data_IF_153563156220
#
_entry.id   IF_153563156220
#
_cell.length_a   1.000
_cell.length_b   1.000
_cell.length_c   1.000
_cell.angle_alpha   90.00
_cell.angle_beta   90.00
_cell.angle_gamma   90.00
#
_symmetry.space_group_name_H-M   'P 1'
#
loop_
_entity.id
_entity.type
_entity.pdbx_description
1 polymer ?
#
# COMPACT_ATOMS: atom_id res chain seq x y z
N UNK A 1 1.75 -4.08 45.71
CA UNK A 1 0.06 -3.33 45.29
C UNK A 1 -0.27 -4.01 43.97
N UNK A 2 -0.95 -4.69 44.33
CA UNK A 2 -1.61 -5.86 43.29
C UNK A 2 -2.60 -5.37 42.19
N UNK A 3 -2.30 -5.37 41.55
CA UNK A 3 -3.37 -5.13 39.69
C UNK A 3 -3.12 -6.27 39.25
N UNK A 4 -4.79 -7.23 39.29
CA UNK A 4 -4.63 -8.35 38.79
C UNK A 4 -5.57 -8.03 37.55
N UNK A 5 -4.96 -8.14 36.24
CA UNK A 5 -5.84 -7.91 34.60
C UNK A 5 -6.34 -9.68 34.79
N UNK A 6 -7.55 -9.59 34.30
CA UNK A 6 -7.79 -10.62 34.00
C UNK A 6 -8.09 -11.08 32.52
N UNK A 7 -7.59 -12.26 32.21
CA UNK A 7 -7.14 -13.52 31.20
C UNK A 7 -8.25 -13.51 30.73
N UNK A 8 -8.78 -12.90 29.19
CA UNK A 8 -9.62 -13.89 28.59
C UNK A 8 -9.49 -15.57 27.57
N UNK A 9 -9.98 -16.39 28.45
CA UNK A 9 -9.68 -17.51 27.76
C UNK A 9 -10.44 -17.45 26.82
N UNK A 10 -10.40 -18.27 25.62
CA UNK A 10 -11.31 -18.50 24.27
C UNK A 10 -10.82 -20.06 23.83
N UNK A 11 -11.99 -20.88 23.53
CA UNK A 11 -11.68 -22.13 23.75
C UNK A 11 -10.15 -22.92 22.37
N UNK A 12 -9.60 -23.82 22.80
CA UNK A 12 -9.21 -24.74 21.59
C UNK A 12 -9.92 -25.75 21.28
N UNK A 13 -10.50 -25.90 20.04
CA UNK A 13 -10.93 -27.18 19.83
C UNK A 13 -9.91 -27.83 19.00
N UNK A 14 -9.20 -28.97 19.64
CA UNK A 14 -8.05 -29.60 18.57
C UNK A 14 -8.66 -30.17 17.54
N UNK A 15 -7.72 -29.56 16.18
CA UNK A 15 -7.21 -30.37 15.23
C UNK A 15 -6.15 -30.91 15.39
N UNK A 16 -5.96 -31.93 14.83
CA UNK A 16 -4.68 -32.54 14.68
C UNK A 16 -3.74 -32.43 13.48
N UNK A 17 -2.61 -31.88 13.48
CA UNK A 17 -1.92 -31.26 12.81
C UNK A 17 -0.93 -32.57 11.62
N UNK A 18 -1.33 -31.93 10.56
CA UNK A 18 -0.60 -33.10 9.33
C UNK A 18 0.22 -32.05 8.95
N UNK A 19 2.12 -31.81 9.47
CA UNK A 19 3.22 -30.84 9.06
C UNK A 19 2.86 -31.18 7.42
N UNK A 20 3.01 -30.37 6.68
CA UNK A 20 3.41 -30.14 5.26
C UNK A 20 4.07 -28.28 5.42
N UNK A 21 5.78 -28.78 5.36
CA UNK A 21 6.61 -27.69 5.78
C UNK A 21 6.64 -27.06 4.40
N UNK A 22 6.14 -26.01 4.13
CA UNK A 22 6.84 -25.40 2.92
C UNK A 22 7.89 -24.17 3.68
N UNK A 23 8.84 -24.44 2.65
CA UNK A 23 10.07 -23.66 3.05
C UNK A 23 10.04 -22.07 2.56
N UNK A 24 9.94 -21.28 2.91
CA UNK A 24 10.08 -20.10 2.61
C UNK A 24 11.92 -19.74 2.87
N UNK A 25 12.88 -19.72 1.60
CA UNK A 25 14.42 -19.43 1.73
C UNK A 25 14.66 -18.11 2.41
N UNK A 26 15.49 -18.04 3.49
CA UNK A 26 16.02 -16.98 4.23
C UNK A 26 17.05 -16.68 3.54
N UNK A 27 17.40 -15.63 3.44
CA UNK A 27 18.63 -15.12 2.92
C UNK A 27 20.30 -15.69 2.88
N UNK A 28 21.19 -15.68 1.99
CA UNK A 28 22.04 -16.17 2.12
C UNK A 28 23.20 -15.44 2.07
N UNK A 29 23.97 -14.99 3.47
CA UNK A 29 25.17 -13.81 3.25
C UNK A 29 25.57 -14.32 1.95
N UNK A 30 25.96 -12.98 1.13
CA UNK A 30 27.10 -12.82 0.26
C UNK A 30 28.50 -12.91 0.51
N UNK A 31 29.50 -13.47 0.67
CA UNK A 31 30.34 -13.50 0.80
C UNK A 31 31.59 -13.13 -0.77
N UNK A 32 32.24 -11.20 -0.88
CA UNK A 32 32.74 -11.00 -1.15
C UNK A 32 33.74 -11.95 -1.82
N UNK A 33 34.52 -11.98 -3.59
CA UNK A 33 36.30 -12.33 -3.39
C UNK A 33 36.58 -11.23 -4.29
N UNK A 34 37.38 -11.16 -3.77
CA UNK A 34 38.80 -10.10 -3.81
C UNK A 34 39.08 -10.55 -5.37
N UNK A 35 40.39 -9.99 -6.69
CA UNK A 35 40.53 -10.49 -7.65
C UNK A 35 41.59 -11.21 -7.98
N UNK A 36 41.51 -11.49 -8.84
CA UNK A 36 42.84 -12.74 -10.08
C UNK A 36 42.75 -12.12 -11.23
N UNK A 37 43.98 -11.59 -11.93
CA UNK A 37 44.76 -11.25 -12.78
C UNK A 37 45.05 -12.36 -13.39
N UNK A 38 44.78 -12.51 -15.01
CA UNK A 38 45.58 -13.37 -15.57
C UNK A 38 44.87 -13.41 -17.41
N UNK A 39 45.29 -12.19 -18.18
CA UNK A 39 46.56 -12.13 -19.19
C UNK A 39 46.25 -13.60 -20.01
N UNK A 40 45.01 -13.20 -21.54
CA UNK A 40 45.86 -13.31 -22.87
C UNK A 40 45.60 -14.23 -23.67
N UNK A 41 45.77 -14.25 -25.40
CA UNK A 41 45.60 -14.55 -26.68
C UNK A 41 44.10 -14.78 -26.86
N UNK A 42 43.99 -14.65 -28.39
CA UNK A 42 44.79 -13.77 -29.65
C UNK A 42 44.26 -14.19 -30.53
N UNK A 43 43.98 -13.42 -31.54
CA UNK A 43 43.71 -13.03 -33.01
C UNK A 43 42.33 -13.21 -33.25
N UNK A 44 42.02 -12.09 -34.69
CA UNK A 44 42.29 -11.46 -35.21
C UNK A 44 41.73 -12.08 -36.60
N UNK A 45 40.44 -11.21 -37.52
CA UNK A 45 40.67 -10.17 -38.59
C UNK A 45 39.17 -10.23 -39.23
N UNK A 46 39.30 -9.04 -39.98
CA UNK A 46 38.93 -8.44 -41.37
C UNK A 46 37.55 -8.33 -41.56
N UNK A 47 36.66 -7.56 -42.40
CA UNK A 47 36.99 -6.43 -43.26
C UNK A 47 36.08 -5.80 -43.61
N UNK A 48 35.91 -4.33 -44.20
CA UNK A 48 35.71 -3.57 -44.36
C UNK A 48 34.06 -3.56 -45.14
N UNK A 49 33.77 -2.33 -45.02
CA UNK A 49 32.96 -1.88 -46.68
C UNK A 49 31.66 -0.87 -45.99
N UNK A 50 31.34 0.39 -45.76
CA UNK A 50 31.73 1.30 -47.00
C UNK A 50 30.47 1.74 -48.14
N UNK A 51 30.29 2.66 -47.67
CA UNK A 51 29.44 3.92 -48.80
C UNK A 51 29.21 4.89 -48.24
N UNK A 52 28.62 5.63 -49.26
CA UNK A 52 29.07 7.57 -49.07
C UNK A 52 27.56 8.47 -49.37
N UNK A 53 27.73 9.88 -49.05
CA UNK A 53 27.02 10.85 -49.60
C UNK A 53 25.18 10.69 -49.30
N UNK A 54 25.00 12.11 -49.25
CA UNK A 54 25.73 13.15 -48.86
C UNK A 54 24.28 14.76 -49.21
N UNK A 55 24.37 15.92 -48.97
CA UNK A 55 23.24 16.82 -49.08
C UNK A 55 21.89 16.67 -48.95
N UNK A 56 21.36 17.92 -48.78
CA UNK A 56 21.20 19.35 -48.80
C UNK A 56 20.67 19.87 -47.32
N UNK A 57 21.29 21.64 -47.60
CA UNK A 57 20.58 22.64 -46.61
C UNK A 57 19.49 23.08 -47.58
N UNK A 58 18.45 23.89 -46.88
CA UNK A 58 17.84 24.69 -46.35
C UNK A 58 17.40 26.01 -46.95
N UNK A 59 15.98 26.39 -46.34
CA UNK A 59 15.54 27.56 -47.12
C UNK A 59 14.90 27.61 -45.95
N UNK A 60 14.15 29.29 -45.63
CA UNK A 60 14.04 30.62 -45.70
C UNK A 60 12.47 30.96 -45.59
N UNK A 61 12.37 32.03 -45.39
CA UNK A 61 11.24 32.76 -44.63
C UNK A 61 10.13 33.05 -45.97
N UNK A 62 9.45 33.79 -45.46
CA UNK A 62 7.99 34.57 -45.70
C UNK A 62 7.21 34.85 -44.93
N UNK A 63 6.72 36.37 -44.77
CA UNK A 63 5.28 37.30 -44.53
C UNK A 63 4.64 37.01 -45.49
N UNK A 64 3.17 37.49 -45.24
CA UNK A 64 1.89 38.97 -45.47
C UNK A 64 1.08 38.47 -44.40
N UNK A 65 0.58 39.76 -44.57
CA UNK A 65 -0.82 40.10 -43.41
C UNK A 65 -1.80 40.02 -44.98
N UNK A 66 -3.07 39.71 -44.43
CA UNK A 66 -4.19 41.32 -45.06
C UNK A 66 -5.38 40.32 -44.74
N UNK A 67 -6.17 41.62 -44.12
CA UNK A 67 -7.44 41.22 -43.28
C UNK A 67 -8.79 41.49 -44.42
N UNK A 68 -9.84 40.99 -44.29
CA UNK A 68 -11.02 41.75 -44.66
C UNK A 68 -12.52 40.72 -43.87
N UNK A 69 -12.97 41.86 -43.71
CA UNK A 69 -14.36 41.98 -42.84
C UNK A 69 -15.79 41.56 -44.11
N UNK A 70 -16.74 40.55 -43.59
CA UNK A 70 -17.90 40.57 -44.03
C UNK A 70 -18.81 39.07 -43.26
N UNK A 71 -19.77 39.12 -42.56
CA UNK A 71 -20.83 38.33 -42.64
C UNK A 71 -21.93 38.73 -43.34
N UNK A 72 -23.03 38.08 -43.17
CA UNK A 72 -23.33 36.65 -42.88
C UNK A 72 -24.10 35.95 -43.71
N UNK A 73 -24.84 34.71 -43.19
CA UNK A 73 -25.83 33.70 -44.29
C UNK A 73 -25.90 32.43 -44.42
N UNK A 74 -26.56 31.80 -43.45
CA UNK A 74 -26.83 30.29 -43.95
C UNK A 74 -26.32 28.88 -44.05
N UNK A 75 -26.51 28.33 -43.21
CA UNK A 75 -26.26 26.43 -43.27
C UNK A 75 -27.28 26.36 -43.65
N UNK A 76 -27.27 24.61 -44.56
CA UNK A 76 -27.52 23.39 -43.74
C UNK A 76 -26.82 22.20 -43.71
N UNK A 77 -26.60 22.09 -42.98
CA UNK A 77 -26.93 20.46 -42.73
C UNK A 77 -25.68 19.46 -42.94
N UNK A 78 -25.45 18.18 -42.42
CA UNK A 78 -25.26 16.86 -42.54
C UNK A 78 -23.83 16.46 -42.97
N UNK A 79 -23.78 15.03 -41.89
CA UNK A 79 -22.05 14.44 -42.53
C UNK A 79 -21.62 13.57 -41.69
N UNK A 80 -22.08 13.20 -40.56
CA UNK A 80 -21.63 12.23 -39.30
C UNK A 80 -20.61 10.95 -40.85
N UNK A 81 -19.15 10.72 -40.13
CA UNK A 81 -18.47 9.50 -40.66
C UNK A 81 -18.43 8.66 -38.98
N UNK A 82 -18.87 7.79 -39.10
CA UNK A 82 -19.09 6.99 -37.90
C UNK A 82 -17.40 5.58 -38.09
N UNK A 83 -16.83 5.65 -37.38
CA UNK A 83 -15.22 4.65 -37.38
C UNK A 83 -15.55 3.24 -37.44
N UNK A 84 -14.60 2.36 -38.10
CA UNK A 84 -15.31 1.15 -38.21
C UNK A 84 -14.99 0.51 -37.04
N UNK A 85 -15.17 -1.27 -37.00
CA UNK A 85 -14.40 -1.75 -35.94
C UNK A 85 -13.54 -2.22 -35.90
N UNK A 86 -12.13 -2.27 -35.14
CA UNK A 86 -10.74 -3.38 -35.89
C UNK A 86 -9.64 -2.59 -34.97
N UNK A 87 -9.59 -1.36 -34.53
CA UNK A 87 -8.33 -1.04 -34.26
C UNK A 87 -8.33 -1.33 -32.31
N UNK A 88 -7.54 -1.73 -32.19
CA UNK A 88 -6.85 -2.39 -30.69
C UNK A 88 -6.23 -0.90 -30.18
N UNK A 89 -6.87 -0.40 -29.32
CA UNK A 89 -6.53 0.50 -28.79
C UNK A 89 -4.95 0.02 -27.99
N UNK A 90 -3.98 0.61 -28.43
CA UNK A 90 -2.83 0.45 -27.30
C UNK A 90 -3.23 1.29 -26.03
N UNK A 91 -3.59 0.27 -25.04
CA UNK A 91 -3.45 0.84 -23.80
C UNK A 91 -1.95 1.85 -23.30
N UNK A 92 -2.20 3.22 -22.98
CA UNK A 92 -1.04 3.59 -22.36
C UNK A 92 -1.14 2.54 -20.81
N UNK A 93 0.45 2.61 -20.11
CA UNK A 93 0.52 2.18 -19.36
C UNK A 93 -0.73 2.97 -17.98
N UNK A 94 -1.32 1.95 -16.99
CA UNK A 94 -2.17 2.51 -16.22
C UNK A 94 -1.35 2.92 -14.97
N UNK A 95 -1.51 3.86 -14.81
CA UNK A 95 -0.89 4.94 -13.57
C UNK A 95 -1.57 4.34 -12.50
N UNK A 96 -0.57 4.84 -10.73
CA UNK A 96 -1.52 4.45 -9.83
C UNK A 96 -2.59 5.18 -9.55
N UNK A 97 -3.12 6.41 -10.34
CA UNK A 97 -3.90 7.28 -10.48
C UNK A 97 -5.33 6.60 -10.96
N UNK A 98 -5.02 5.36 -11.80
CA UNK A 98 -6.09 4.78 -12.41
C UNK A 98 -6.29 4.02 -11.50
N UNK A 99 -5.78 3.25 -10.58
CA UNK A 99 -6.68 2.23 -9.60
C UNK A 99 -7.42 3.20 -8.70
N UNK A 100 -6.74 4.85 -8.08
CA UNK A 100 -7.59 5.12 -7.23
C UNK A 100 -8.99 5.20 -7.88
N UNK A 101 -9.06 6.12 -8.87
CA UNK A 101 -10.01 6.41 -10.04
C UNK A 101 -10.83 5.33 -10.07
N UNK A 102 -10.63 3.91 -10.74
CA UNK A 102 -11.50 2.94 -10.23
C UNK A 102 -12.25 2.72 -9.56
N UNK A 103 -11.26 2.34 -8.09
CA UNK A 103 -11.33 2.44 -6.90
C UNK A 103 -12.73 3.17 -6.80
N UNK A 104 -12.62 4.37 -6.95
CA UNK A 104 -13.70 5.31 -6.63
C UNK A 104 -14.86 5.09 -7.72
N UNK A 105 -14.59 4.98 -8.66
CA UNK A 105 -15.86 4.84 -9.92
C UNK A 105 -16.30 3.41 -9.49
N UNK A 106 -15.81 2.52 -8.37
CA UNK A 106 -16.91 1.09 -8.61
C UNK A 106 -18.46 1.39 -8.23
N UNK A 107 -18.65 2.73 -7.82
CA UNK A 107 -20.00 3.41 -7.03
C UNK A 107 -20.84 4.43 -7.77
N UNK A 108 -20.24 4.31 -9.19
CA UNK A 108 -20.70 5.17 -10.26
C UNK A 108 -20.60 4.66 -11.65
N UNK A 109 -21.90 3.68 -12.22
CA UNK A 109 -21.94 3.05 -13.26
C UNK A 109 -22.20 4.41 -14.10
N UNK A 110 -21.61 5.67 -14.37
CA UNK A 110 -21.72 6.77 -14.84
C UNK A 110 -20.91 7.18 -16.12
N UNK A 111 -20.43 6.72 -17.29
CA UNK A 111 -19.45 7.29 -17.77
C UNK A 111 -18.96 8.60 -17.96
N UNK A 112 -18.38 8.92 -17.47
CA UNK A 112 -17.87 10.64 -17.57
C UNK A 112 -17.42 10.40 -19.00
N UNK A 113 -18.13 10.38 -20.11
CA UNK A 113 -17.45 10.78 -21.02
C UNK A 113 -18.34 12.57 -21.42
N UNK A 114 -17.34 13.60 -20.35
CA UNK A 114 -17.62 15.03 -20.59
C UNK A 114 -17.23 15.15 -21.80
N UNK A 115 -18.06 15.30 -22.75
CA UNK A 115 -18.37 15.97 -24.54
C UNK A 115 -19.24 17.25 -24.03
N UNK A 116 -18.52 18.54 -22.96
CA UNK A 116 -18.76 19.60 -22.54
C UNK A 116 -18.61 20.50 -23.72
N UNK A 117 -19.51 20.74 -24.50
CA UNK A 117 -19.57 22.04 -25.71
C UNK A 117 -19.20 23.33 -25.17
N UNK A 118 -18.77 24.04 -26.04
CA UNK A 118 -18.31 25.77 -25.85
C UNK A 118 -19.32 26.54 -25.70
N UNK A 119 -20.68 25.82 -25.34
CA UNK A 119 -21.77 27.02 -24.89
C UNK A 119 -21.98 27.30 -23.48
N UNK A 120 -21.25 26.65 -22.79
CA UNK A 120 -21.66 26.42 -21.45
C UNK A 120 -20.51 27.58 -20.69
N UNK A 121 -21.69 28.66 -20.45
CA UNK A 121 -20.71 29.69 -20.03
C UNK A 121 -20.10 29.64 -18.92
N UNK A 122 -19.05 30.31 -18.27
CA UNK A 122 -18.36 30.82 -17.56
C UNK A 122 -19.01 30.16 -15.72
N UNK A 123 -17.78 30.04 -14.78
CA UNK A 123 -18.03 29.50 -13.37
C UNK A 123 -19.42 30.70 -12.79
N UNK A 124 -20.75 30.00 -12.20
CA UNK A 124 -21.43 30.97 -11.24
C UNK A 124 -20.64 30.76 -9.67
N UNK A 125 -20.83 31.96 -9.15
CA UNK A 125 -19.73 32.08 -8.05
C UNK A 125 -20.64 31.86 -7.30
N UNK A 126 -20.17 31.18 -5.93
CA UNK A 126 -20.81 31.92 -4.49
C UNK A 126 -22.01 32.33 -4.01
N UNK A 127 -22.67 31.88 -3.93
CA UNK A 127 -23.85 31.28 -2.65
C UNK A 127 -25.17 30.16 -2.95
N UNK A 128 -25.20 29.66 -2.64
CA UNK A 128 -26.09 28.41 -1.95
C UNK A 128 -25.50 27.39 -1.20
N UNK A 129 -26.13 27.03 -0.55
CA UNK A 129 -25.49 26.16 1.19
C UNK A 129 -24.91 24.82 0.29
N UNK A 130 -23.73 24.72 0.75
CA UNK A 130 -23.34 23.17 0.39
C UNK A 130 -23.65 22.14 0.03
N UNK A 131 -24.58 21.76 -0.95
CA UNK A 131 -25.25 20.72 -1.25
C UNK A 131 -24.36 19.53 -0.76
N UNK A 132 -24.58 18.42 0.08
CA UNK A 132 -24.05 17.34 0.18
C UNK A 132 -23.03 16.91 -0.54
N UNK A 133 -21.98 16.45 -0.35
CA UNK A 133 -21.45 15.97 -2.23
C UNK A 133 -22.29 14.48 -2.38
N UNK A 134 -22.36 14.38 -3.73
CA UNK A 134 -22.52 13.26 -3.85
C UNK A 134 -22.34 11.94 -3.26
N UNK A 135 -21.20 12.03 -3.02
CA UNK A 135 -20.60 10.84 -2.01
C UNK A 135 -20.98 10.70 -0.54
N UNK A 136 -21.89 11.64 0.04
CA UNK A 136 -22.57 11.64 1.06
C UNK A 136 -23.79 10.67 1.38
N UNK A 137 -23.71 9.82 2.07
CA UNK A 137 -24.84 8.39 1.78
C UNK A 137 -26.07 8.71 2.43
N UNK A 138 -27.71 8.85 2.04
CA UNK A 138 -28.10 9.19 2.78
C UNK A 138 -29.42 8.27 3.98
N UNK A 139 -28.40 6.93 3.50
CA UNK A 139 -29.34 6.11 4.82
C UNK A 139 -27.93 6.36 6.12
N UNK A 140 -28.69 6.20 7.33
CA UNK A 140 -27.72 5.79 8.32
C UNK A 140 -27.61 4.18 8.61
N UNK A 141 -26.36 3.99 8.13
CA UNK A 141 -25.49 3.10 8.17
C UNK A 141 -24.42 2.86 6.93
N UNK A 142 -24.50 4.38 6.34
CA UNK A 142 -23.08 4.60 4.95
C UNK A 142 -21.98 4.25 5.71
N UNK A 143 -21.32 3.57 4.85
CA UNK A 143 -19.52 3.54 5.34
C UNK A 143 -18.92 4.57 6.23
N UNK A 144 -19.63 5.44 5.99
CA UNK A 144 -18.98 6.56 6.03
C UNK A 144 -19.53 7.23 7.71
N UNK A 145 -20.82 6.46 8.34
CA UNK A 145 -21.60 6.17 9.92
C UNK A 145 -20.87 5.55 10.71
N UNK A 146 -21.29 5.38 11.81
CA UNK A 146 -20.84 5.05 13.18
C UNK A 146 -20.38 3.74 13.22
N UNK A 147 -19.14 3.22 13.58
CA UNK A 147 -18.40 1.90 12.87
C UNK A 147 -18.28 1.57 14.55
N UNK A 148 -18.79 -0.07 14.26
CA UNK A 148 -18.97 -0.85 15.07
C UNK A 148 -18.31 -2.45 14.80
N UNK A 149 -17.39 -2.94 16.05
CA UNK A 149 -17.05 -4.06 15.98
C UNK A 149 -18.37 -4.84 15.62
N UNK A 150 -18.15 -5.77 14.34
CA UNK A 150 -19.57 -6.32 13.99
C UNK A 150 -19.17 -7.86 13.53
N UNK A 151 -19.92 -8.80 13.44
CA UNK A 151 -19.89 -10.52 13.46
C UNK A 151 -19.44 -10.85 12.20
N UNK A 152 -18.01 -11.44 11.66
CA UNK A 152 -17.58 -11.92 10.94
C UNK A 152 -17.49 -13.37 10.32
N UNK A 153 -16.81 -13.36 9.33
CA UNK A 153 -16.93 -15.14 9.00
C UNK A 153 -15.12 -14.85 9.34
N UNK A 154 -14.33 -16.11 8.49
CA UNK A 154 -12.89 -16.52 8.62
C UNK A 154 -12.30 -15.58 7.53
N UNK A 155 -12.91 -15.16 6.26
CA UNK A 155 -12.71 -14.25 5.30
C UNK A 155 -12.73 -12.77 5.76
N UNK A 156 -13.44 -13.07 6.65
CA UNK A 156 -13.39 -11.07 7.29
C UNK A 156 -15.07 -10.54 6.60
N UNK A 157 -15.64 -11.06 5.92
CA UNK A 157 -17.10 -10.48 5.70
C UNK A 157 -18.00 -11.01 6.60
N UNK A 158 -19.01 -9.28 6.46
CA UNK A 158 -20.04 -9.25 7.83
C UNK A 158 -21.29 -10.44 7.47
N UNK A 159 -21.53 -11.77 9.17
CA UNK A 159 -22.88 -12.27 8.76
C UNK A 159 -23.86 -11.43 8.89
N UNK A 160 -24.70 -11.35 8.22
CA UNK A 160 -25.94 -11.06 8.15
C UNK A 160 -26.94 -11.37 8.93
N UNK A 161 -27.78 -10.69 9.35
CA UNK A 161 -29.59 -11.44 9.98
C UNK A 161 -30.11 -11.55 8.62
N UNK A 162 -31.16 -12.95 8.87
CA UNK A 162 -32.24 -12.90 8.26
C UNK A 162 -32.97 -11.90 7.21
N UNK A 163 -32.39 -10.25 8.27
CA UNK A 163 -33.46 -9.21 7.50
C UNK A 163 -32.50 -8.11 6.99
N UNK A 164 -31.02 -8.85 6.57
CA UNK A 164 -30.17 -8.11 5.84
C UNK A 164 -29.37 -7.01 6.63
N UNK A 165 -29.17 -7.27 8.16
CA UNK A 165 -28.44 -6.42 8.65
C UNK A 165 -27.32 -6.76 8.99
N UNK A 166 -26.53 -5.92 9.17
CA UNK A 166 -24.98 -6.40 10.04
C UNK A 166 -25.03 -6.19 11.43
N UNK A 167 -23.92 -6.89 12.59
CA UNK A 167 -24.63 -7.60 13.35
C UNK A 167 -23.42 -6.93 14.38
N UNK A 168 -23.55 -5.76 15.40
CA UNK A 168 -23.01 -5.27 16.02
C UNK A 168 -22.45 -6.41 17.02
N UNK A 169 -21.26 -6.49 17.97
CA UNK A 169 -20.99 -7.23 19.17
C UNK A 169 -20.52 -6.50 20.30
N UNK A 170 -21.01 -7.21 21.02
CA UNK A 170 -20.15 -6.79 22.70
C UNK A 170 -18.65 -7.30 22.98
N UNK A 171 -17.80 -6.57 23.61
CA UNK A 171 -16.82 -6.94 24.16
C UNK A 171 -16.84 -8.63 24.62
N UNK A 172 -17.80 -9.51 24.70
CA UNK A 172 -17.75 -10.77 24.62
C UNK A 172 -17.80 -11.39 23.51
N UNK A 173 -18.14 -10.59 21.84
CA UNK A 173 -18.36 -10.82 20.96
C UNK A 173 -20.03 -11.51 20.64
N UNK A 174 -20.79 -11.08 21.63
CA UNK A 174 -22.07 -11.81 21.64
C UNK A 174 -22.77 -10.59 20.58
N UNK A 175 -23.65 -11.02 19.23
CA UNK A 175 -24.18 -10.09 18.81
C UNK A 175 -25.52 -9.30 19.71
N UNK A 176 -25.69 -8.11 18.94
CA UNK A 176 -26.34 -7.34 20.27
C UNK A 176 -27.49 -7.23 19.41
N UNK A 177 -28.51 -6.86 20.01
CA UNK A 177 -30.16 -6.38 19.25
C UNK A 177 -30.35 -5.30 18.89
N UNK A 178 -30.75 -5.70 17.34
CA UNK A 178 -31.09 -4.23 16.58
C UNK A 178 -32.72 -4.72 16.65
N UNK A 179 -33.42 -3.10 16.10
CA UNK A 179 -34.73 -2.94 16.49
C UNK A 179 -35.21 -2.93 14.98
N UNK A 180 -36.32 -2.97 14.89
CA UNK A 180 -36.89 -3.00 13.55
C UNK A 180 -36.74 -2.11 12.01
N UNK A 181 -35.80 -1.76 12.76
CA UNK A 181 -35.10 -0.85 11.53
C UNK A 181 -33.54 -0.87 11.10
N UNK A 182 -33.07 -1.75 12.15
CA UNK A 182 -31.34 -1.97 11.90
C UNK A 182 -30.83 -1.40 12.71
N UNK A 183 -31.35 -1.24 13.62
CA UNK A 183 -30.28 -0.15 14.54
C UNK A 183 -30.31 -0.72 15.75
N UNK A 184 -28.61 -0.42 16.60
CA UNK A 184 -29.11 -1.09 17.91
C UNK A 184 -30.11 -0.42 19.13
N UNK A 185 -30.46 -1.29 19.31
CA UNK A 185 -31.21 -0.84 20.61
C UNK A 185 -30.69 -0.54 22.17
N UNK A 186 -29.44 -0.76 22.24
CA UNK A 186 -28.43 -0.24 23.42
C UNK A 186 -27.08 0.07 22.77
N UNK A 187 -26.88 1.03 22.33
CA UNK A 187 -25.94 1.53 21.12
C UNK A 187 -24.25 1.98 22.45
N UNK A 188 -24.72 1.55 23.83
CA UNK A 188 -23.95 2.08 24.92
C UNK A 188 -23.43 0.45 25.08
N UNK A 189 -23.33 -0.56 24.51
CA UNK A 189 -22.46 -1.67 24.53
C UNK A 189 -22.05 -2.22 23.33
N UNK A 190 -21.96 -1.44 22.31
CA UNK A 190 -21.50 -1.68 21.04
C UNK A 190 -19.64 -1.34 21.57
N UNK A 191 -19.12 -2.17 20.69
CA UNK A 191 -17.69 -1.13 20.67
C UNK A 191 -17.38 -0.74 19.66
N UNK A 192 -16.59 0.82 19.76
CA UNK A 192 -16.13 1.62 18.61
C UNK A 192 -15.08 1.35 17.72
N UNK A 193 -15.01 1.29 16.20
CA UNK A 193 -14.11 0.73 15.72
C UNK A 193 -13.40 2.33 15.27
N UNK A 194 -11.41 2.77 15.76
CA UNK A 194 -11.53 3.77 15.61
C UNK A 194 -10.07 3.63 14.71
N UNK A 195 -10.46 4.57 13.66
CA UNK A 195 -9.65 3.95 12.15
C UNK A 195 -8.37 4.75 12.84
N UNK A 196 -8.47 6.01 13.62
CA UNK A 196 -6.93 7.26 13.76
C UNK A 196 -6.94 7.81 12.62
N UNK A 197 -5.72 7.57 12.26
CA UNK A 197 -4.89 8.21 10.82
C UNK A 197 -5.66 7.54 9.90
N UNK A 198 -6.04 6.43 9.71
CA UNK A 198 -6.42 6.21 8.94
C UNK A 198 -8.01 6.56 8.11
N UNK A 199 -8.62 7.18 8.79
CA UNK A 199 -9.50 7.79 8.53
C UNK A 199 -9.17 8.90 7.26
N UNK A 200 -7.65 8.83 7.07
CA UNK A 200 -6.89 10.11 5.99
C UNK A 200 -7.70 8.80 4.76
N UNK A 201 -8.28 7.51 4.33
CA UNK A 201 -8.95 6.73 3.42
C UNK A 201 -10.26 7.33 3.13
N UNK A 202 -10.92 8.23 3.49
CA UNK A 202 -12.36 8.85 3.42
C UNK A 202 -11.77 10.13 2.69
N UNK A 203 -10.62 10.31 2.39
CA UNK A 203 -10.02 11.61 1.57
C UNK A 203 -10.18 11.65 -0.07
N UNK A 204 -10.16 12.57 -0.78
CA UNK A 204 -10.40 12.58 -2.04
C UNK A 204 -9.15 11.93 -3.06
N UNK A 205 -9.12 10.73 -3.39
CA UNK A 205 -8.55 9.97 -4.41
C UNK A 205 -7.01 10.93 -4.86
N UNK A 206 -7.39 12.24 -4.86
CA UNK A 206 -6.41 13.20 -5.54
C UNK A 206 -5.21 13.45 -4.36
N UNK A 207 -5.40 13.09 -3.08
CA UNK A 207 -4.70 12.86 -2.08
C UNK A 207 -3.49 11.99 -2.40
N UNK A 208 -4.08 10.37 -2.37
CA UNK A 208 -3.33 9.38 -2.54
C UNK A 208 -2.67 9.65 -3.76
N UNK A 209 -3.19 9.84 -5.04
CA UNK A 209 -2.35 9.97 -6.43
C UNK A 209 -1.26 11.10 -6.25
N UNK A 210 -0.52 11.53 -5.45
CA UNK A 210 0.53 12.91 -5.56
C UNK A 210 1.45 12.05 -4.73
N UNK A 211 1.07 11.28 -3.72
CA UNK A 211 1.78 10.30 -2.90
C UNK A 211 2.41 9.34 -3.79
N UNK A 212 1.63 8.28 -4.55
CA UNK A 212 2.02 7.14 -5.31
C UNK A 212 2.92 7.80 -6.49
N UNK A 213 2.86 9.24 -7.30
CA UNK A 213 3.90 9.42 -8.02
C UNK A 213 5.44 9.95 -7.60
N UNK A 214 5.53 10.32 -6.41
CA UNK A 214 6.25 10.17 -5.45
C UNK A 214 7.06 9.38 -5.27
N UNK A 215 6.53 8.46 -4.78
CA UNK A 215 7.03 6.77 -4.69
C UNK A 215 7.43 6.30 -5.47
N UNK A 216 6.62 6.29 -6.68
CA UNK A 216 6.78 5.45 -8.42
C UNK A 216 8.35 6.53 -8.38
N UNK A 217 8.76 7.46 -8.36
CA UNK A 217 10.09 8.15 -8.77
C UNK A 217 10.80 7.15 -7.67
N UNK A 218 10.21 7.55 -6.48
CA UNK A 218 11.66 7.00 -5.79
C UNK A 218 12.05 5.43 -5.83
N UNK A 219 11.44 4.46 -6.19
CA UNK A 219 11.41 3.34 -6.37
C UNK A 219 12.07 2.69 -7.63
N UNK A 220 12.04 3.49 -9.24
CA UNK A 220 12.93 3.60 -10.14
C UNK A 220 14.03 4.26 -10.21
N UNK A 221 13.83 5.11 -9.04
CA UNK A 221 15.69 5.56 -8.86
C UNK A 221 16.41 4.48 -8.10
N UNK A 222 15.82 3.71 -7.41
CA UNK A 222 16.69 3.04 -6.34
C UNK A 222 17.74 2.06 -6.59
N UNK A 223 19.00 1.91 -6.89
CA UNK A 223 19.78 1.18 -6.78
C UNK A 223 19.35 -0.40 -6.32
N UNK A 224 19.06 -0.36 -5.07
CA UNK A 224 18.51 -1.36 -4.49
C UNK A 224 17.38 -1.16 -3.12
N UNK A 225 16.71 -2.31 -3.09
CA UNK A 225 15.48 -2.06 -2.51
C UNK A 225 15.79 -3.30 -0.97
N UNK A 226 15.38 -2.93 -0.23
CA UNK A 226 15.15 -3.74 1.19
C UNK A 226 14.08 -3.36 1.65
N UNK A 227 14.18 -4.04 3.27
CA UNK A 227 12.41 -4.16 4.32
C UNK A 227 13.57 -3.97 5.15
N UNK A 228 12.34 -2.77 6.16
CA UNK A 228 12.77 -2.65 7.86
C UNK A 228 12.62 -3.70 8.76
N UNK A 229 13.04 -3.78 10.10
CA UNK A 229 12.56 -5.26 11.07
C UNK A 229 10.75 -4.98 11.20
N UNK A 230 10.32 -4.29 10.26
CA UNK A 230 8.84 -4.52 10.74
C UNK A 230 7.92 -4.29 8.97
N UNK A 231 9.10 -4.87 7.92
CA UNK A 231 9.04 -5.00 6.93
C UNK A 231 8.39 -3.92 5.77
N UNK A 232 8.29 -2.35 6.36
CA UNK A 232 8.97 -1.28 5.29
C UNK A 232 10.06 -1.05 4.30
N UNK A 233 9.36 -1.14 2.82
CA UNK A 233 10.63 -0.57 1.92
C UNK A 233 11.12 -0.10 2.47
N UNK A 234 12.65 -0.31 2.05
CA UNK A 234 13.98 0.67 2.29
C UNK A 234 14.49 0.90 0.39
N UNK A 235 14.30 1.87 0.23
CA UNK A 235 15.16 2.34 -1.04
C UNK A 235 16.58 2.61 -0.48
N UNK A 236 17.25 2.32 -1.22
CA UNK A 236 18.95 2.46 -1.13
C UNK A 236 19.42 2.75 -2.53
N UNK A 237 20.40 3.89 -2.06
CA UNK A 237 21.13 4.61 -3.08
C UNK A 237 22.79 4.59 -2.67
N UNK A 238 23.47 4.33 -4.29
CA UNK A 238 24.58 4.43 -3.80
C UNK A 238 24.72 5.92 -4.37
N UNK A 239 26.11 6.19 -3.80
CA UNK A 239 26.88 7.63 -3.84
C UNK A 239 28.66 7.44 -4.63
N UNK A 240 28.28 7.65 -5.90
CA UNK A 240 29.79 7.17 -6.40
C UNK A 240 30.36 8.52 -6.28
N UNK A 241 31.96 7.86 -6.31
CA UNK A 241 32.74 9.07 -7.00
C UNK A 241 32.88 8.57 -8.81
N UNK A 242 33.86 10.04 -8.66
CA UNK A 242 34.40 9.59 -10.24
C UNK A 242 35.10 8.76 -10.86
N UNK A 243 35.57 7.66 -10.41
CA UNK A 243 35.75 6.56 -10.43
C UNK A 243 34.77 5.23 -10.66
N UNK A 244 33.70 5.74 -10.38
CA UNK A 244 32.27 5.01 -10.39
C UNK A 244 32.26 4.13 -8.89
N UNK A 245 33.04 4.13 -7.93
CA UNK A 245 33.23 3.62 -6.94
C UNK A 245 32.29 3.96 -5.86
N UNK A 246 31.74 3.28 -5.20
CA UNK A 246 31.00 3.25 -4.18
C UNK A 246 31.24 4.26 -2.79
N UNK A 247 30.91 5.39 -2.67
CA UNK A 247 31.81 5.86 -1.42
C UNK A 247 30.87 6.52 -0.67
N UNK A 248 29.60 6.24 -0.35
CA UNK A 248 28.32 6.69 0.83
C UNK A 248 27.32 5.65 0.15
N UNK A 249 26.53 5.19 0.72
CA UNK A 249 25.23 4.71 1.25
C UNK A 249 23.93 5.43 1.27
N UNK A 250 23.08 5.99 0.73
CA UNK A 250 21.82 6.70 1.22
C UNK A 250 20.96 5.51 1.71
N UNK A 251 20.07 5.34 2.96
CA UNK A 251 19.24 4.30 3.21
C UNK A 251 17.86 5.20 3.11
N UNK A 252 16.48 5.05 2.49
CA UNK A 252 15.61 6.21 2.62
C UNK A 252 14.46 4.85 2.88
N UNK A 253 14.09 4.72 4.15
CA UNK A 253 12.41 3.89 4.72
C UNK A 253 11.27 4.57 3.84
N UNK A 254 10.62 4.16 3.02
CA UNK A 254 9.20 4.68 2.88
C UNK A 254 8.57 4.89 4.30
N UNK A 255 8.30 5.86 5.17
CA UNK A 255 7.87 6.15 5.98
C UNK A 255 6.45 6.75 6.58
N UNK A 256 6.14 7.62 5.40
CA UNK A 256 5.36 8.40 5.56
C UNK A 256 3.68 7.51 5.18
N UNK A 257 2.75 7.73 5.95
CA UNK A 257 1.52 7.01 6.29
C UNK A 257 1.07 6.85 4.94
N UNK A 258 0.86 8.16 4.12
CA UNK A 258 0.28 8.15 3.01
C UNK A 258 0.66 7.53 1.52
N UNK A 259 1.99 7.34 2.15
CA UNK A 259 2.74 7.05 0.77
C UNK A 259 2.60 5.34 0.77
N UNK A 260 2.62 4.80 2.08
CA UNK A 260 2.54 3.27 2.36
C UNK A 260 1.45 2.81 2.23
N UNK A 261 0.51 3.92 2.52
CA UNK A 261 -1.60 3.69 2.20
C UNK A 261 -1.96 3.48 0.49
N UNK A 262 -0.66 4.30 -0.26
CA UNK A 262 -1.32 4.66 -1.43
C UNK A 262 -0.74 2.84 -2.31
N UNK A 263 0.49 2.51 -1.68
CA UNK A 263 1.43 1.17 -2.31
C UNK A 263 0.49 0.33 -1.76
N UNK A 264 0.10 0.32 -0.72
CA UNK A 264 -1.44 -1.24 -0.05
C UNK A 264 -2.69 -1.16 -0.91
N UNK A 265 -2.97 -0.35 -1.03
CA UNK A 265 -4.44 0.28 -2.42
C UNK A 265 -3.65 -0.03 -4.01
N UNK A 266 -2.64 0.37 -4.27
CA UNK A 266 -1.75 -0.47 -5.12
C UNK A 266 -1.85 -2.14 -5.42
N UNK A 267 -1.09 -2.53 -4.56
CA UNK A 267 -0.88 -4.28 -4.21
C UNK A 267 -2.49 -5.25 -4.19
N UNK A 268 -3.06 -4.33 -3.13
CA UNK A 268 -4.40 -4.72 -3.08
C UNK A 268 -5.05 -5.28 -3.77
N UNK A 269 -5.26 -4.19 -4.84
CA UNK A 269 -6.24 -3.78 -5.86
C UNK A 269 -5.99 -4.42 -7.25
N UNK A 270 -4.57 -3.99 -7.53
CA UNK A 270 -4.12 -5.05 -8.87
C UNK A 270 -2.78 -5.75 -8.59
N UNK A 271 -2.13 -6.29 -7.20
CA UNK A 271 -0.92 -7.07 -7.59
C UNK A 271 0.60 -6.33 -8.53
N UNK A 272 0.35 -5.34 -8.21
CA UNK A 272 1.47 -4.62 -8.50
C UNK A 272 1.61 -3.28 -8.05
N UNK A 273 2.20 -2.75 -8.12
CA UNK A 273 2.45 -0.70 -8.05
C UNK A 273 3.05 -0.18 -9.58
N UNK A 274 1.91 0.15 -10.05
CA UNK A 274 1.84 0.81 -11.44
C UNK A 274 2.48 2.15 -11.74
N UNK A 275 3.36 2.14 -12.37
CA UNK A 275 4.59 2.90 -12.72
C UNK A 275 5.82 2.78 -12.86
N UNK A 276 5.67 1.69 -11.76
CA UNK A 276 7.46 0.72 -11.83
C UNK A 276 7.20 -0.33 -12.45
N UNK A 277 8.20 -0.51 -12.93
CA UNK A 277 7.90 -1.40 -14.45
C UNK A 277 9.56 -2.78 -13.73
N UNK A 278 10.22 -2.44 -13.59
CA UNK A 278 11.77 -2.85 -12.59
C UNK A 278 12.45 -2.58 -11.36
N UNK A 279 12.53 -3.37 -10.73
CA UNK A 279 12.58 -3.28 -9.44
C UNK A 279 14.46 -3.87 -9.40
N UNK A 280 15.34 -3.32 -8.43
CA UNK A 280 16.79 -4.10 -8.52
C UNK A 280 16.65 -5.08 -7.77
N UNK A 281 16.91 -6.15 -8.72
CA UNK A 281 17.03 -7.35 -7.92
C UNK A 281 15.99 -8.32 -8.71
N UNK A 282 15.70 -9.51 -7.95
CA UNK A 282 14.90 -10.76 -8.31
C UNK A 282 13.75 -10.47 -6.66
N UNK A 283 14.06 -10.24 -5.45
CA UNK A 283 13.50 -10.56 -3.92
C UNK A 283 12.12 -10.09 -4.03
N UNK A 284 11.87 -8.18 -4.87
CA UNK A 284 10.86 -7.57 -4.19
C UNK A 284 10.02 -7.93 -6.10
N UNK A 285 10.20 -8.64 -7.13
CA UNK A 285 9.64 -8.44 -8.41
C UNK A 285 8.22 -9.17 -8.33
N UNK A 286 7.59 -9.37 -6.91
CA UNK A 286 6.05 -9.81 -6.80
C UNK A 286 5.40 -8.37 -6.96
N UNK A 287 6.26 -7.65 -6.30
CA UNK A 287 5.62 -6.20 -6.11
C UNK A 287 5.04 -5.40 -7.70
N UNK A 288 5.75 -5.74 -8.88
CA UNK A 288 5.83 -5.40 -10.14
C UNK A 288 5.15 -6.26 -11.06
N UNK A 289 4.55 -7.20 -10.63
CA UNK A 289 4.44 -8.64 -11.63
C UNK A 289 3.23 -8.45 -12.31
N UNK A 290 2.56 -8.17 -11.42
CA UNK A 290 0.54 -8.07 -11.61
C UNK A 290 0.04 -9.34 -11.42
N UNK A 291 0.50 -9.92 -10.47
CA UNK A 291 -0.25 -11.22 -9.94
C UNK A 291 -0.47 -10.97 -8.92
N UNK A 292 -1.74 -10.81 -7.89
CA UNK A 292 -2.00 -11.08 -7.04
C UNK A 292 -1.63 -12.72 -5.67
N UNK A 293 -0.52 -12.24 -5.19
CA UNK A 293 -0.54 -13.92 -4.40
C UNK A 293 -0.04 -13.86 -2.87
N UNK A 294 0.06 -14.42 -2.20
CA UNK A 294 0.40 -14.20 -0.75
C UNK A 294 1.41 -13.44 -0.55
N UNK A 295 2.59 -13.18 -1.34
CA UNK A 295 3.87 -12.48 -1.07
C UNK A 295 3.53 -11.00 -1.11
N UNK A 296 2.13 -10.62 -2.24
CA UNK A 296 1.79 -9.02 -1.66
C UNK A 296 0.66 -8.99 -0.42
N UNK A 297 0.28 -9.96 0.01
CA UNK A 297 -0.60 -9.65 1.47
C UNK A 297 0.29 -9.97 2.46
N UNK A 298 1.94 -10.71 2.48
CA UNK A 298 2.93 -9.99 3.59
C UNK A 298 3.52 -8.94 3.25
N UNK A 299 3.22 -8.21 2.20
CA UNK A 299 3.98 -6.96 1.98
C UNK A 299 2.89 -5.93 2.57
N UNK A 300 1.69 -6.24 2.28
CA UNK A 300 0.65 -5.32 2.41
C UNK A 300 -0.04 -5.04 4.00
N UNK A 301 0.89 -6.09 4.55
CA UNK A 301 0.64 -5.73 6.38
C UNK A 301 1.47 -4.79 6.64
N UNK A 302 2.98 -4.77 6.32
CA UNK A 302 3.60 -3.54 6.86
C UNK A 302 3.04 -2.43 6.22
N UNK A 303 2.62 -2.32 5.21
CA UNK A 303 2.11 -1.05 4.03
C UNK A 303 0.88 -0.74 5.55
N UNK A 304 0.18 -0.92 5.33
CA UNK A 304 -0.84 -1.17 6.28
C UNK A 304 -0.92 -0.60 7.64
N UNK A 305 0.29 -1.38 8.51
CA UNK A 305 0.95 -0.97 9.76
C UNK A 305 1.47 0.16 9.77
N UNK A 306 2.07 0.86 8.98
CA UNK A 306 3.01 1.64 8.28
C UNK A 306 2.08 3.37 7.99
N UNK A 307 0.97 3.21 7.46
CA UNK A 307 -0.25 3.74 7.58
C UNK A 307 -1.14 3.88 8.90
N UNK A 308 -1.00 3.43 9.34
CA UNK A 308 -2.04 3.58 10.68
C UNK A 308 -1.35 3.87 11.84
N UNK A 309 -2.19 4.33 12.68
CA UNK A 309 -1.27 5.05 13.95
C UNK A 309 -0.35 4.01 15.11
N UNK A 310 1.04 4.42 15.34
CA UNK A 310 1.29 3.83 16.09
C UNK A 310 0.92 3.66 17.42
N UNK A 311 -0.02 3.63 17.87
CA UNK A 311 -0.40 3.65 19.62
C UNK A 311 -1.12 2.50 19.57
N UNK A 312 -2.57 3.43 18.85
CA UNK A 312 -3.26 2.32 19.19
C UNK A 312 -3.51 1.27 18.20
N UNK A 313 -4.21 -0.15 19.00
CA UNK A 313 -4.07 -1.27 18.75
C UNK A 313 -5.11 -1.27 17.42
N UNK A 314 -4.78 -1.88 15.95
CA UNK A 314 -5.57 -2.06 14.77
C UNK A 314 -6.45 -3.38 14.87
N UNK A 315 -7.81 -3.02 15.15
CA UNK A 315 -8.45 -4.07 15.59
C UNK A 315 -8.81 -5.03 13.91
N UNK A 316 -9.49 -5.97 14.00
CA UNK A 316 -9.64 -6.92 12.94
C UNK A 316 -10.39 -5.81 12.08
N UNK A 317 -11.81 -5.16 12.58
CA UNK A 317 -12.79 -4.45 11.79
C UNK A 317 -12.34 -3.56 11.43
N UNK A 318 -11.11 -2.65 11.67
CA UNK A 318 -10.56 -1.50 11.01
C UNK A 318 -9.93 -1.77 9.86
N UNK A 319 -9.29 -3.04 9.67
CA UNK A 319 -8.52 -3.86 8.68
C UNK A 319 -10.01 -4.12 7.64
N UNK A 320 -11.43 -4.49 7.82
CA UNK A 320 -12.34 -4.78 7.23
C UNK A 320 -12.36 -3.19 6.25
N UNK A 321 -13.00 -2.10 7.57
CA UNK A 321 -13.30 -1.23 6.91
C UNK A 321 -12.72 -0.33 6.49
N UNK A 322 -11.41 -0.28 6.14
CA UNK A 322 -10.52 0.47 5.52
C UNK A 322 -10.57 -0.57 4.01
N UNK A 323 -10.06 -2.02 3.89
CA UNK A 323 -10.74 -2.20 2.56
C UNK A 323 -11.67 -1.67 1.77
N UNK A 324 -12.93 -1.77 2.82
CA UNK A 324 -14.23 -1.33 1.99
C UNK A 324 -14.81 0.25 1.65
N UNK A 325 -13.33 1.12 2.77
CA UNK A 325 -13.32 2.67 2.12
C UNK A 325 -12.69 2.81 0.86
N UNK A 326 -11.89 2.18 0.91
CA UNK A 326 -10.60 2.07 0.37
C UNK A 326 -10.94 1.60 -1.09
N UNK A 327 -12.50 1.14 -0.87
CA UNK A 327 -12.98 0.14 -2.32
C UNK A 327 -12.20 -0.80 -2.78
N UNK A 328 -11.54 -1.32 -2.31
CA UNK A 328 -10.87 -2.79 -2.36
C UNK A 328 -11.70 -3.91 -2.14
N UNK A 329 -11.87 -4.50 -3.69
CA UNK A 329 -12.57 -5.37 -3.72
C UNK A 329 -14.03 -5.96 -3.21
N UNK A 330 -14.83 -4.70 -3.21
CA UNK A 330 -15.82 -5.05 -2.98
C UNK A 330 -17.23 -4.72 -3.30
N UNK A 331 -18.09 -6.02 -2.35
CA UNK A 331 -19.44 -6.49 -3.16
C UNK A 331 -20.22 -5.37 -2.01
N UNK A 332 -21.63 -5.14 -2.99
CA UNK A 332 -22.78 -4.72 -2.36
C UNK A 332 -23.71 -5.65 -2.12
N UNK A 333 -24.52 -5.99 -1.04
CA UNK A 333 -25.74 -6.87 -0.93
C UNK A 333 -26.70 -6.23 -0.14
N UNK A 334 -27.53 -5.54 -0.98
CA UNK A 334 -28.77 -4.82 -0.31
C UNK A 334 -28.44 -3.66 -0.04
N UNK A 335 -28.26 -2.60 1.06
CA UNK A 335 -27.58 -1.70 1.19
C UNK A 335 -26.44 -1.76 1.95
N UNK A 336 -25.35 -2.59 1.81
CA UNK A 336 -24.41 -2.82 2.98
C UNK A 336 -23.29 -2.95 1.92
N UNK A 337 -22.47 -2.61 1.80
CA UNK A 337 -20.99 -2.48 1.20
C UNK A 337 -19.66 -3.06 2.04
N UNK A 338 -19.08 -4.43 1.76
CA UNK A 338 -18.22 -4.83 2.37
C UNK A 338 -17.02 -4.65 1.33
N UNK A 339 -15.78 -5.85 1.70
CA UNK A 339 -14.91 -6.08 1.33
C UNK A 339 -14.84 -7.70 1.23
N UNK A 340 -14.35 -8.19 0.02
CA UNK A 340 -14.55 -10.00 -0.19
C UNK A 340 -13.20 -9.75 -0.86
N UNK A 341 -12.08 -9.78 0.05
CA UNK A 341 -10.92 -10.55 -0.61
C UNK A 341 -10.55 -11.71 -0.13
N UNK A 342 -9.97 -12.69 -0.80
CA UNK A 342 -9.73 -14.09 -0.29
C UNK A 342 -8.22 -14.20 0.26
N UNK A 343 -8.34 -14.27 1.65
CA UNK A 343 -6.92 -14.58 2.49
C UNK A 343 -7.06 -16.22 2.72
N UNK A 344 -6.78 -17.14 1.68
CA UNK A 344 -7.09 -18.55 1.58
C UNK A 344 -5.48 -18.93 1.75
N UNK A 345 -5.06 -18.20 1.01
CA UNK A 345 -3.39 -18.09 0.99
C UNK A 345 -2.20 -17.71 2.00
N UNK A 346 -3.52 -17.00 3.14
CA UNK A 346 -2.23 -16.17 4.30
C UNK A 346 -2.25 -17.17 4.64
N UNK A 347 -1.31 -17.27 5.84
CA UNK A 347 -0.73 -17.89 6.91
C UNK A 347 -0.03 -17.22 8.12
N UNK A 348 -0.02 -16.96 9.21
CA UNK A 348 0.48 -16.37 9.78
C UNK A 348 1.43 -16.78 11.11
N UNK A 349 2.73 -16.81 11.29
CA UNK A 349 3.36 -17.16 12.68
C UNK A 349 4.25 -16.16 12.85
N UNK A 350 3.89 -15.94 14.07
CA UNK A 350 4.66 -14.22 14.84
C UNK A 350 6.46 -14.87 14.92
N UNK A 351 6.70 -15.95 15.34
CA UNK A 351 7.89 -16.35 15.79
C UNK A 351 8.46 -16.64 14.57
N UNK A 352 7.92 -17.05 13.34
CA UNK A 352 8.88 -17.78 11.90
C UNK A 352 9.01 -15.95 11.29
N UNK A 353 7.99 -15.28 12.08
CA UNK A 353 8.42 -13.45 11.27
C UNK A 353 9.31 -12.71 11.94
N UNK A 354 9.50 -12.90 13.41
CA UNK A 354 10.73 -12.11 13.99
C UNK A 354 11.36 -12.75 15.09
N UNK A 355 11.85 -13.97 15.13
CA UNK A 355 12.41 -14.43 15.95
C UNK A 355 14.06 -14.15 15.84
N UNK A 356 14.00 -14.58 14.55
CA UNK A 356 15.51 -13.97 13.73
C UNK A 356 15.77 -12.51 13.61
N UNK A 357 14.49 -11.65 14.08
CA UNK A 357 14.81 -10.30 13.73
C UNK A 357 15.93 -9.20 15.11
N UNK A 358 16.90 -9.08 14.63
CA UNK A 358 17.59 -8.49 15.52
C UNK A 358 17.47 -6.71 15.01
N UNK A 359 16.93 -5.47 15.81
CA UNK A 359 17.30 -4.43 15.70
C UNK A 359 18.17 -3.72 16.79
N UNK A 360 18.98 -2.71 16.35
CA UNK A 360 19.74 -1.76 17.20
C UNK A 360 18.88 -0.37 17.74
N UNK A 361 18.50 -0.32 18.94
CA UNK A 361 17.82 0.80 19.89
C UNK A 361 18.77 1.22 20.66
N UNK A 362 18.09 1.98 21.32
CA UNK A 362 18.54 2.89 22.62
C UNK A 362 17.72 1.81 24.14
N UNK A 363 18.92 1.36 24.63
CA UNK A 363 18.13 0.65 26.18
C UNK A 363 18.86 1.55 26.94
N UNK A 364 17.56 2.18 28.01
CA UNK A 364 18.20 2.76 29.18
C UNK A 364 18.51 1.73 30.43
N UNK A 365 19.65 2.48 30.79
CA UNK A 365 21.12 1.37 31.39
C UNK A 365 20.52 1.70 33.37
N UNK A 366 21.31 1.35 33.97
CA UNK A 366 20.63 1.35 35.71
C UNK A 366 21.07 2.53 36.08
N UNK A 367 21.58 3.41 35.70
CA UNK A 367 22.21 4.79 35.67
C UNK A 367 21.72 5.90 35.09
N UNK A 368 20.61 5.35 34.53
CA UNK A 368 19.51 6.25 33.32
C UNK A 368 20.22 6.80 32.35
N UNK A 369 21.29 6.36 32.18
CA UNK A 369 21.77 6.23 30.63
C UNK A 369 21.05 5.76 29.74
N UNK A 370 21.07 6.32 28.31
CA UNK A 370 20.75 5.12 27.36
C UNK A 370 22.39 4.90 26.11
N UNK A 371 22.08 3.49 26.16
CA UNK A 371 23.36 2.65 25.36
C UNK A 371 22.40 2.04 23.84
N UNK A 372 23.07 2.06 22.28
CA UNK A 372 22.35 1.08 21.86
C UNK A 372 23.39 0.05 21.74
N UNK A 373 21.72 -0.80 21.97
CA UNK A 373 22.36 -2.45 21.95
C UNK A 373 21.69 -3.39 20.92
N UNK A 374 21.94 -4.48 20.24
CA UNK A 374 21.21 -5.37 19.31
C UNK A 374 20.23 -5.75 20.55
N UNK A 375 18.83 -5.87 20.08
CA UNK A 375 17.85 -6.62 20.97
C UNK A 375 17.36 -7.35 19.70
N UNK A 376 16.59 -8.69 20.28
CA UNK A 376 15.44 -9.28 19.59
C UNK A 376 14.22 -8.91 19.61
N UNK A 377 13.78 -8.58 18.25
CA UNK A 377 12.20 -7.84 18.07
C UNK A 377 11.11 -8.77 18.67
N UNK A 378 11.06 -10.27 18.76
CA UNK A 378 10.28 -11.52 19.31
C UNK A 378 10.01 -11.20 20.52
N UNK A 379 11.17 -11.28 21.28
CA UNK A 379 12.03 -11.10 22.94
C UNK A 379 10.94 -9.55 23.50
N UNK A 380 11.75 -8.78 22.90
CA UNK A 380 11.39 -7.21 23.44
C UNK A 380 10.07 -6.84 23.16
N UNK A 381 9.23 -6.73 21.99
CA UNK A 381 8.05 -6.65 21.67
C UNK A 381 7.01 -7.51 22.30
N UNK A 382 7.01 -8.72 21.81
CA UNK A 382 6.14 -9.93 22.01
C UNK A 382 6.37 -10.68 23.53
N UNK A 383 7.41 -10.67 24.35
CA UNK A 383 7.87 -11.38 25.48
C UNK A 383 7.62 -12.81 25.08
N UNK A 384 8.07 -12.89 23.53
CA UNK A 384 8.31 -14.77 23.18
C UNK A 384 7.17 -14.86 23.52
N UNK A 385 5.79 -14.47 23.06
CA UNK A 385 4.44 -14.48 23.13
C UNK A 385 3.90 -14.96 21.92
N UNK A 386 4.25 -16.34 21.35
CA UNK A 386 3.18 -16.63 19.92
C UNK A 386 2.08 -16.83 19.73
N UNK A 387 1.68 -16.32 18.27
CA UNK A 387 0.71 -16.75 17.42
C UNK A 387 0.44 -16.66 16.20
N UNK A 388 0.26 -18.20 16.29
CA UNK A 388 -0.21 -18.56 14.64
C UNK A 388 -1.63 -18.85 14.07
N UNK A 389 -1.86 -18.25 12.79
CA UNK A 389 -2.94 -18.75 11.95
C UNK A 389 -2.67 -19.46 10.48
N UNK A 390 -3.62 -20.35 11.11
CA UNK A 390 -3.55 -21.52 10.01
C UNK A 390 -3.77 -20.55 8.60
N UNK A 391 -4.65 -20.21 7.92
CA UNK A 391 -5.52 -19.28 6.87
C UNK A 391 -6.23 -18.12 7.47
N UNK A 392 -6.29 -17.19 6.46
CA UNK A 392 -7.25 -16.21 6.53
C UNK A 392 -7.15 -14.92 7.61
N UNK A 393 -8.48 -14.19 7.52
CA UNK A 393 -8.26 -12.75 7.68
C UNK A 393 -7.97 -12.31 9.19
N UNK A 394 -8.39 -13.27 10.07
CA UNK A 394 -7.31 -13.37 11.60
C UNK A 394 -5.89 -13.02 11.62
N UNK A 395 -5.37 -13.56 11.13
CA UNK A 395 -3.66 -13.94 10.40
C UNK A 395 -3.50 -12.59 9.87
N UNK A 396 -4.10 -12.38 8.98
CA UNK A 396 -3.70 -11.39 8.47
C UNK A 396 -3.88 -9.84 9.24
N UNK A 397 -5.01 -9.61 9.62
CA UNK A 397 -5.28 -8.56 10.85
C UNK A 397 -4.18 -8.40 11.68
N UNK A 398 -3.61 -9.25 12.66
CA UNK A 398 -3.12 -9.72 13.49
C UNK A 398 -1.66 -9.32 12.98
N UNK A 399 -0.85 -9.87 11.68
CA UNK A 399 0.51 -9.31 11.36
C UNK A 399 0.22 -8.30 10.85
N UNK A 400 -0.69 -7.40 10.64
CA UNK A 400 -1.07 -5.82 10.74
C UNK A 400 -0.59 -5.34 11.96
N UNK A 401 -1.35 -5.44 13.16
CA UNK A 401 -1.09 -5.40 14.57
C UNK A 401 0.38 -5.34 15.13
N UNK A 402 0.49 -6.58 14.93
CA UNK A 402 2.06 -6.85 15.35
C UNK A 402 2.86 -6.10 14.73
N UNK A 403 3.26 -5.95 12.95
CA UNK A 403 4.43 -5.30 12.40
C UNK A 403 3.81 -3.61 13.03
N UNK A 404 2.73 -3.25 13.55
CA UNK A 404 2.55 -1.62 13.73
C UNK A 404 3.40 -1.16 15.00
N UNK A 405 3.03 -2.71 15.89
CA UNK A 405 3.70 -2.59 17.63
C UNK A 405 5.05 -2.40 17.05
N UNK A 406 6.22 -3.37 15.84
CA UNK A 406 7.20 -3.31 16.09
C UNK A 406 7.54 -2.07 15.42
N UNK A 407 6.87 -1.42 14.35
CA UNK A 407 6.91 0.39 14.01
C UNK A 407 7.05 1.66 15.16
N UNK A 408 6.06 0.72 16.33
CA UNK A 408 5.85 1.63 17.38
C UNK A 408 7.11 1.78 18.15
N UNK A 409 7.88 0.57 18.56
CA UNK A 409 9.10 0.17 19.36
C UNK A 409 10.30 0.86 18.03
N UNK A 410 10.42 0.42 17.45
CA UNK A 410 11.47 0.77 16.78
C UNK A 410 11.69 2.28 16.74
N UNK A 411 10.75 2.82 16.40
CA UNK A 411 10.42 4.45 16.90
C UNK A 411 10.72 5.32 17.91
N UNK A 412 10.54 4.56 19.22
CA UNK A 412 10.28 4.76 20.90
C UNK A 412 11.64 4.92 20.90
N UNK A 413 12.45 3.84 20.58
CA UNK A 413 14.08 3.56 20.85
C UNK A 413 14.80 4.02 19.86
N UNK A 414 14.68 4.46 19.01
CA UNK A 414 15.60 5.06 17.58
C UNK A 414 16.62 5.96 18.20
N UNK A 415 17.88 5.44 17.50
CA UNK A 415 18.86 6.04 17.75
C UNK A 415 18.81 7.68 16.95
N UNK A 416 18.75 8.72 16.86
CA UNK A 416 19.37 9.55 16.58
C UNK A 416 20.22 10.02 15.32
N UNK A 417 19.61 10.70 14.34
CA UNK A 417 20.18 10.22 13.53
C UNK A 417 21.87 10.94 13.01
N UNK A 418 22.14 11.95 14.18
CA UNK A 418 23.49 12.41 14.45
C UNK A 418 24.24 11.87 15.06
N UNK A 419 24.01 10.68 15.59
CA UNK A 419 24.40 9.84 16.48
C UNK A 419 25.11 8.42 15.85
N UNK A 420 23.96 8.13 14.62
CA UNK A 420 24.02 6.40 13.81
C UNK A 420 25.88 6.44 13.51
N UNK A 421 26.64 7.15 13.03
CA UNK A 421 27.75 7.42 12.71
C UNK A 421 29.29 7.14 13.49
N UNK A 422 28.41 7.62 14.65
CA UNK A 422 29.08 7.47 16.24
C UNK A 422 28.99 5.66 16.39
N UNK A 423 28.15 5.19 16.49
CA UNK A 423 27.94 4.00 16.63
C UNK A 423 28.09 2.57 16.15
N UNK A 424 28.23 2.85 14.69
CA UNK A 424 29.03 1.42 13.91
C UNK A 424 30.36 0.96 14.70
N UNK A 425 30.70 0.40 14.66
CA UNK A 425 31.64 -0.36 15.51
C UNK A 425 32.51 -0.63 14.30
N UNK A 426 33.75 0.42 14.18
CA UNK A 426 34.75 0.29 13.39
C UNK A 426 35.41 -1.56 13.07
N UNK A 427 35.22 -1.40 11.74
CA UNK A 427 34.99 -2.92 11.16
C UNK A 427 36.70 -3.45 11.82
N UNK A 428 36.15 -4.60 12.00
CA UNK A 428 37.95 -5.75 12.49
C UNK A 428 38.99 -5.35 11.50
N UNK A 429 39.29 -5.12 11.52
CA UNK A 429 40.46 -4.52 10.89
C UNK A 429 41.32 -6.29 10.62
N UNK A 430 42.08 -5.92 9.42
CA UNK A 430 42.57 -7.96 8.85
C UNK A 430 43.30 -8.50 9.41
#
# INVERSE_FOLDING_TARGET
MSKTQPCISRYFSSATAIAVALAVAGGTLATLPAPAAAQHSGGASTQAGGHDSGHDTGEDSGHTDDGHDKGPDAEPGKGGKGRAPGEAGSRSPRGMQDIFRSVAAAEDGGDDTSDRPDWAGAKGGRNEHGGKPSTGGDNRGDLYGDMYVILRDEDGEPILTEEGWVQPVDADGVPLELDEEGALVDPTLAIEVVLGRLNVGRSPTSVLNKRADEIVTLLNDADEITVDAAGRLVVVNYVLDENNQVIDTVYKTIDAPLDNLALYVALMTEGTIPGVTDLPGEEYDFLVDGEFTGEDLVAATSLLAAASDKYETLSLDAVAYMNAILGINTVTEGTITYSSMDYSDYSYDRSDTYDAVIVTVLVQQDDGSWVAEPVNIYDEVFGEVDYVSEDGFDGFAQAVDDAREVISYIHEYAIPADQIDSVVPEEPTP
#
